data_IF_779232324105
#
_entry.id   IF_779232324105
#
_cell.length_a   1.000
_cell.length_b   1.000
_cell.length_c   1.000
_cell.angle_alpha   90.00
_cell.angle_beta   90.00
_cell.angle_gamma   90.00
#
_symmetry.space_group_name_H-M   'P 1'
#
loop_
_entity.id
_entity.type
_entity.pdbx_description
1 polymer ?
#
# COMPACT_ATOMS: atom_id res chain seq x y z
N UNK A 1 17.76 -5.60 8.34
CA UNK A 1 17.98 -4.56 7.45
C UNK A 1 18.28 -2.95 8.23
N UNK A 2 17.74 -1.96 9.62
CA UNK A 2 18.65 -1.43 10.12
C UNK A 2 19.55 -1.75 11.54
N UNK A 3 19.47 -3.05 12.00
CA UNK A 3 20.65 -3.59 12.74
C UNK A 3 21.49 -4.18 12.08
N UNK A 4 21.56 -4.08 10.43
CA UNK A 4 22.76 -4.76 10.08
C UNK A 4 22.07 -6.38 9.55
N UNK A 5 21.20 -7.07 9.89
CA UNK A 5 21.04 -8.43 10.09
C UNK A 5 20.81 -9.03 8.81
N UNK A 6 19.73 -8.48 8.24
CA UNK A 6 19.04 -8.46 6.60
C UNK A 6 19.76 -7.60 5.57
N UNK A 7 20.02 -7.43 4.55
CA UNK A 7 20.40 -6.60 3.59
C UNK A 7 19.54 -5.69 2.90
N UNK A 8 18.29 -6.95 2.66
CA UNK A 8 16.87 -6.43 2.18
C UNK A 8 15.94 -7.42 2.53
N UNK A 9 14.51 -6.37 2.21
CA UNK A 9 13.25 -6.88 2.98
C UNK A 9 12.08 -6.10 2.18
N UNK A 10 11.02 -6.60 2.08
CA UNK A 10 10.06 -6.72 1.58
C UNK A 10 9.18 -6.51 2.27
N UNK A 11 8.21 -5.07 2.44
CA UNK A 11 6.90 -4.67 3.52
C UNK A 11 6.16 -3.39 2.44
N UNK A 12 5.14 -3.51 3.19
CA UNK A 12 4.16 -2.46 2.75
C UNK A 12 4.66 -0.81 3.10
N UNK A 13 4.24 -0.17 1.96
CA UNK A 13 5.21 0.92 1.90
C UNK A 13 4.67 2.11 3.16
N UNK A 14 3.54 2.00 3.34
CA UNK A 14 3.03 2.55 4.33
C UNK A 14 3.52 2.43 5.88
N UNK A 15 4.06 1.10 6.13
CA UNK A 15 4.83 0.73 7.44
C UNK A 15 5.84 2.15 7.23
N UNK A 16 7.18 1.86 6.46
CA UNK A 16 8.30 2.99 6.54
C UNK A 16 7.51 4.04 6.27
N UNK A 17 6.48 4.44 5.75
CA UNK A 17 6.16 6.01 5.88
C UNK A 17 5.89 6.54 7.06
N UNK A 18 5.31 5.56 8.32
CA UNK A 18 4.17 5.41 9.27
C UNK A 18 6.10 6.03 9.97
N UNK A 19 7.14 5.46 10.14
CA UNK A 19 8.53 5.65 10.87
C UNK A 19 8.69 7.07 10.01
N UNK A 20 9.04 7.22 8.74
CA UNK A 20 9.20 8.41 8.36
C UNK A 20 9.01 9.53 9.07
N UNK A 21 7.42 9.45 9.70
CA UNK A 21 6.48 10.65 10.21
C UNK A 21 6.52 10.43 11.56
N UNK A 22 6.95 9.49 12.50
CA UNK A 22 7.05 8.88 13.58
C UNK A 22 8.12 10.24 14.56
N UNK A 23 7.16 10.68 15.78
CA UNK A 23 8.11 11.81 16.71
C UNK A 23 9.11 11.14 17.85
N UNK A 24 9.32 9.81 17.33
CA UNK A 24 10.52 9.06 18.19
C UNK A 24 11.84 9.17 17.94
N UNK A 25 12.53 9.64 17.92
CA UNK A 25 14.20 9.67 17.27
C UNK A 25 14.89 8.72 16.67
N UNK A 26 14.55 6.99 17.85
CA UNK A 26 14.84 5.92 17.24
C UNK A 26 14.37 5.33 15.84
N UNK A 27 12.86 5.77 15.76
CA UNK A 27 12.23 5.13 14.69
C UNK A 27 13.18 6.06 13.52
N UNK A 28 12.75 7.54 13.14
CA UNK A 28 13.88 8.16 12.46
C UNK A 28 15.21 7.83 11.66
N UNK A 29 15.94 7.43 12.98
CA UNK A 29 17.48 6.60 12.85
C UNK A 29 17.35 5.65 12.27
N UNK A 30 16.10 4.57 12.16
CA UNK A 30 15.91 3.96 11.75
C UNK A 30 15.92 3.76 9.99
N UNK A 31 15.17 4.83 9.54
CA UNK A 31 14.73 5.25 8.35
C UNK A 31 15.67 5.68 7.54
N UNK A 32 16.88 6.62 8.20
CA UNK A 32 17.69 7.39 7.62
C UNK A 32 19.08 6.52 7.14
N UNK A 33 18.38 5.14 8.24
CA UNK A 33 19.66 3.92 7.12
C UNK A 33 19.19 3.23 5.96
N UNK A 34 17.95 3.01 5.59
CA UNK A 34 17.53 2.26 4.83
C UNK A 34 16.69 2.94 3.70
N UNK A 35 17.45 2.05 2.31
CA UNK A 35 17.17 2.80 0.92
C UNK A 35 15.63 2.58 0.50
N UNK A 36 15.08 3.10 -0.65
CA UNK A 36 13.77 2.44 -0.89
C UNK A 36 13.90 2.03 -2.59
N UNK A 37 13.46 0.76 -3.23
CA UNK A 37 13.18 0.63 -4.14
C UNK A 37 11.74 0.58 -4.48
N UNK A 38 11.07 1.14 -5.71
CA UNK A 38 10.00 0.48 -6.57
C UNK A 38 10.44 -0.90 -7.38
N UNK A 39 10.50 -1.70 -7.55
CA UNK A 39 10.72 -2.71 -8.28
C UNK A 39 10.21 -2.96 -9.60
N UNK A 40 10.88 -3.28 -10.49
CA UNK A 40 9.96 -4.15 -11.97
C UNK A 40 9.69 -2.82 -12.62
N UNK A 41 10.32 -1.27 -12.39
CA UNK A 41 10.11 -0.29 -13.14
C UNK A 41 10.08 -0.19 -14.40
N UNK A 42 10.80 -1.20 -15.06
CA UNK A 42 11.26 -1.24 -16.70
C UNK A 42 10.47 -2.35 -17.15
N UNK A 43 9.68 -3.31 -16.48
CA UNK A 43 8.65 -4.33 -17.21
C UNK A 43 7.60 -4.23 -16.63
N UNK A 44 6.86 -4.84 -15.83
CA UNK A 44 5.47 -4.27 -15.28
C UNK A 44 4.98 -3.83 -14.33
N UNK A 45 5.86 -3.44 -13.85
CA UNK A 45 5.60 -2.43 -12.52
C UNK A 45 5.43 -2.69 -11.27
N UNK A 46 5.25 -1.81 -9.70
CA UNK A 46 5.51 -2.32 -8.57
C UNK A 46 4.51 -2.82 -8.08
N UNK A 47 4.37 -3.98 -7.55
CA UNK A 47 2.64 -4.60 -7.02
C UNK A 47 2.43 -3.66 -6.29
N UNK A 48 0.86 -3.51 -6.14
CA UNK A 48 -0.14 -2.70 -5.43
C UNK A 48 -1.02 -3.43 -5.08
N UNK A 49 -1.36 -3.73 -3.26
CA UNK A 49 -2.30 -3.98 -2.75
C UNK A 49 -3.36 -2.96 -2.46
N UNK A 50 -4.83 -3.31 -2.34
CA UNK A 50 -5.78 -2.19 -1.76
C UNK A 50 -6.04 -2.23 -0.25
N UNK A 51 -6.99 -1.32 0.22
CA UNK A 51 -8.15 -1.29 1.26
C UNK A 51 -9.30 -1.35 0.86
N UNK A 52 -10.12 -2.17 0.45
CA UNK A 52 -11.19 -2.45 -0.32
C UNK A 52 -12.33 -2.54 0.64
N UNK A 53 -13.63 -2.18 -0.09
CA UNK A 53 -14.82 -2.12 0.97
C UNK A 53 -15.98 -2.47 -0.02
N UNK A 54 -16.97 -3.77 0.53
CA UNK A 54 -18.02 -4.00 0.12
C UNK A 54 -19.30 -3.98 0.69
N UNK A 55 -20.40 -4.45 -0.19
CA UNK A 55 -21.48 -3.97 0.77
C UNK A 55 -22.03 -5.76 1.47
N UNK A 56 -22.39 -5.55 2.53
CA UNK A 56 -22.77 -7.79 2.87
C UNK A 56 -23.93 -7.85 2.83
N UNK A 57 -24.17 -8.87 2.09
CA UNK A 57 -25.19 -9.32 1.13
C UNK A 57 -26.75 -8.99 1.93
N UNK A 58 -26.87 -8.98 3.36
CA UNK A 58 -27.44 -9.55 4.33
C UNK A 58 -27.63 -7.46 5.17
N UNK A 59 -27.03 -6.54 3.95
CA UNK A 59 -27.16 -5.12 4.82
C UNK A 59 -28.47 -4.50 5.18
N UNK A 60 -28.87 -4.58 6.36
CA UNK A 60 -29.98 -3.76 6.92
C UNK A 60 -30.36 -2.54 6.24
N UNK A 61 -29.64 -1.64 5.78
CA UNK A 61 -29.54 -0.40 5.04
C UNK A 61 -28.67 -0.63 3.91
N UNK A 62 -28.95 -1.22 2.61
CA UNK A 62 -27.92 -1.56 1.71
C UNK A 62 -28.04 0.37 1.01
N UNK A 63 -28.88 1.44 0.51
CA UNK A 63 -29.00 2.35 0.09
C UNK A 63 -27.77 3.21 0.83
N UNK A 64 -27.60 3.46 2.26
CA UNK A 64 -26.57 3.50 2.84
C UNK A 64 -25.06 3.39 3.28
N UNK A 65 -24.90 1.93 3.09
CA UNK A 65 -23.70 1.00 2.80
C UNK A 65 -23.38 1.45 0.78
N UNK A 66 -23.83 1.58 0.38
CA UNK A 66 -23.37 2.29 -1.19
C UNK A 66 -22.80 3.82 -1.15
N UNK A 67 -24.02 4.39 -0.85
CA UNK A 67 -23.23 6.18 -0.76
C UNK A 67 -22.48 5.78 0.56
N UNK A 68 -21.74 5.10 1.52
CA UNK A 68 -21.01 5.12 2.20
C UNK A 68 -19.30 4.91 1.00
N UNK A 69 -19.62 3.75 0.27
CA UNK A 69 -18.69 3.17 -0.52
C UNK A 69 -18.25 4.40 -1.85
N UNK A 70 -19.13 5.28 -2.09
CA UNK A 70 -18.98 6.20 -3.22
C UNK A 70 -18.44 7.12 -2.83
N UNK A 71 -18.71 7.20 -1.25
CA UNK A 71 -18.24 8.60 -0.16
C UNK A 71 -16.65 8.09 0.11
N UNK A 72 -16.30 7.35 0.32
CA UNK A 72 -15.12 6.48 0.52
C UNK A 72 -13.78 6.68 -1.07
N UNK A 73 -14.99 6.56 -2.00
CA UNK A 73 -13.97 7.10 -3.49
C UNK A 73 -13.97 8.10 -4.04
N UNK A 74 -14.39 9.12 -3.00
CA UNK A 74 -14.68 10.35 -4.00
C UNK A 74 -13.03 11.40 -3.33
N UNK A 75 -12.88 12.46 -4.04
CA UNK A 75 -11.48 13.17 -4.17
C UNK A 75 -11.35 13.44 -2.70
N UNK A 76 -12.17 13.70 -1.80
CA UNK A 76 -12.13 14.66 -0.65
C UNK A 76 -11.58 13.73 0.44
N UNK A 77 -12.46 12.04 0.49
CA UNK A 77 -12.80 11.19 1.50
C UNK A 77 -11.25 10.55 0.98
N UNK A 78 -10.68 10.02 -0.17
CA UNK A 78 -9.05 9.30 -0.84
C UNK A 78 -7.94 10.50 -0.23
N UNK A 79 -8.30 11.87 -0.09
CA UNK A 79 -7.45 12.51 0.40
C UNK A 79 -7.06 12.84 1.71
N UNK A 80 -7.80 12.70 2.05
CA UNK A 80 -8.23 12.45 3.97
C UNK A 80 -7.95 11.08 4.21
N UNK A 81 -8.47 9.63 4.39
CA UNK A 81 -7.98 8.29 4.57
C UNK A 81 -6.89 8.00 4.16
N UNK A 82 -6.29 8.10 2.45
CA UNK A 82 -5.08 7.64 2.26
C UNK A 82 -3.99 8.04 2.88
N UNK A 83 -3.77 9.84 2.91
CA UNK A 83 -2.91 10.61 2.89
C UNK A 83 -3.06 10.07 5.39
N UNK A 84 -3.93 10.07 5.45
CA UNK A 84 -3.51 9.54 7.35
C UNK A 84 -3.17 8.29 7.55
N UNK A 85 -3.75 7.23 6.15
CA UNK A 85 -2.96 5.84 6.96
C UNK A 85 -1.62 5.96 5.99
N UNK A 86 -1.09 7.23 5.03
CA UNK A 86 0.38 7.07 4.47
C UNK A 86 0.19 5.95 3.36
N UNK A 87 -1.17 5.46 2.69
CA UNK A 87 -1.64 4.87 1.53
C UNK A 87 -1.59 5.64 -0.15
N UNK A 88 -1.27 5.02 -0.83
CA UNK A 88 -1.66 5.71 -2.14
C UNK A 88 -3.15 6.09 -2.95
N UNK A 89 -4.27 7.19 -3.05
CA UNK A 89 -4.92 7.32 -3.11
C UNK A 89 -5.52 6.56 -4.57
N UNK A 90 -6.43 5.82 -4.82
CA UNK A 90 -7.22 5.10 -5.96
C UNK A 90 -7.75 5.72 -6.38
N UNK A 91 -8.35 7.48 -6.24
CA UNK A 91 -9.13 8.36 -6.86
C UNK A 91 -8.20 8.86 -8.23
N UNK A 92 -8.47 9.02 -8.95
CA UNK A 92 -7.49 9.91 -10.52
C UNK A 92 -7.98 11.32 -10.18
N UNK A 93 -6.81 12.11 -10.57
CA UNK A 93 -6.37 13.51 -10.82
C UNK A 93 -6.11 13.95 -9.12
N UNK A 94 -5.72 13.29 -8.32
CA UNK A 94 -5.51 13.79 -7.05
C UNK A 94 -4.09 13.74 -6.84
N UNK A 95 -3.59 14.83 -6.19
CA UNK A 95 -2.34 15.31 -6.14
C UNK A 95 -1.85 14.37 -4.27
N UNK A 96 -0.95 13.39 -4.37
CA UNK A 96 -0.46 13.44 -2.80
C UNK A 96 0.34 14.32 -2.38
N UNK A 97 -0.29 14.59 -1.25
CA UNK A 97 0.41 15.66 -0.73
C UNK A 97 0.84 15.29 0.88
N UNK A 98 1.29 13.77 1.05
CA UNK A 98 2.17 13.21 1.93
C UNK A 98 3.47 13.00 2.16
N UNK A 99 4.19 13.72 2.23
CA UNK A 99 5.57 14.00 2.59
C UNK A 99 6.46 13.01 2.66
N UNK A 100 5.95 11.66 2.88
CA UNK A 100 6.93 10.56 3.03
C UNK A 100 6.78 9.75 1.88
N UNK A 101 5.27 9.31 1.48
CA UNK A 101 5.25 9.30 0.35
C UNK A 101 6.15 9.82 -1.24
N UNK A 102 6.25 10.98 -1.13
CA UNK A 102 6.93 12.18 -1.67
C UNK A 102 8.24 11.42 -1.62
N UNK A 103 8.53 11.42 -0.92
CA UNK A 103 9.96 11.31 -0.41
C UNK A 103 10.71 9.83 -0.73
N UNK A 104 9.52 8.80 -0.49
CA UNK A 104 10.09 7.54 -0.94
C UNK A 104 10.15 7.27 -2.51
N UNK A 105 9.40 8.08 -3.46
CA UNK A 105 9.44 8.10 -4.80
C UNK A 105 10.22 9.37 -5.37
N UNK A 106 11.33 10.07 -4.38
CA UNK A 106 11.66 11.61 -4.81
C UNK A 106 10.93 12.33 -5.87
N UNK A 107 9.53 12.83 -5.32
CA UNK A 107 8.44 12.77 -6.03
C UNK A 107 7.85 12.86 -7.50
N UNK A 108 8.91 12.06 -7.76
CA UNK A 108 8.78 11.09 -9.28
C UNK A 108 7.47 10.08 -9.51
N UNK A 109 6.77 10.28 -10.04
CA UNK A 109 5.72 8.92 -10.08
C UNK A 109 6.53 7.82 -10.35
N UNK A 110 6.09 6.80 -10.70
CA UNK A 110 6.25 4.96 -10.55
C UNK A 110 5.34 4.03 -11.09
N UNK A 111 5.83 3.37 -11.61
CA UNK A 111 5.02 2.63 -12.23
C UNK A 111 5.25 1.25 -11.43
N UNK A 112 3.18 1.60 -11.47
CA UNK A 112 2.41 0.37 -11.04
C UNK A 112 1.86 -0.98 -11.73
N UNK A 113 1.99 -1.93 -11.15
CA UNK A 113 1.29 -3.48 -11.70
C UNK A 113 0.04 -3.29 -11.80
N UNK A 114 -0.78 -3.90 -13.11
CA UNK A 114 -1.76 -3.53 -13.75
C UNK A 114 -2.50 -4.81 -13.29
N UNK A 115 -2.19 -6.06 -12.47
CA UNK A 115 -2.96 -7.41 -12.93
C UNK A 115 -4.25 -6.80 -12.02
N UNK A 116 -5.29 -7.14 -12.16
CA UNK A 116 -6.69 -7.43 -11.36
C UNK A 116 -6.29 -7.99 -10.09
N UNK A 117 -6.82 -7.17 -9.08
CA UNK A 117 -6.74 -7.81 -7.73
C UNK A 117 -7.62 -9.92 -7.36
N UNK A 118 -8.77 -9.37 -8.32
CA UNK A 118 -9.52 -10.37 -8.67
C UNK A 118 -8.34 -11.75 -8.54
N UNK A 119 -7.39 -11.57 -9.45
CA UNK A 119 -6.83 -12.71 -10.58
C UNK A 119 -5.73 -13.32 -9.00
N UNK A 120 -4.82 -12.20 -8.08
CA UNK A 120 -4.11 -11.97 -7.02
C UNK A 120 -5.15 -13.17 -5.91
N UNK A 121 -6.77 -12.70 -5.63
CA UNK A 121 -7.03 -13.39 -4.92
C UNK A 121 -7.49 -15.08 -5.15
N UNK A 122 -7.81 -15.14 -6.87
CA UNK A 122 -7.73 -16.65 -7.44
C UNK A 122 -6.85 -17.42 -7.36
N UNK A 123 -5.67 -17.05 -6.89
CA UNK A 123 -4.18 -17.45 -6.99
C UNK A 123 -4.33 -17.59 -5.29
N UNK A 124 -4.43 -17.45 -4.13
CA UNK A 124 -4.15 -17.74 -3.12
C UNK A 124 -4.32 -18.48 -2.74
N UNK A 125 -4.97 -19.69 -2.68
CA UNK A 125 -4.85 -21.24 -2.61
C UNK A 125 -3.31 -21.68 -3.17
N UNK A 126 -3.26 -21.26 -4.39
CA UNK A 126 -1.85 -22.08 -5.11
C UNK A 126 -0.96 -21.37 -4.70
N UNK A 127 -0.56 -20.03 -4.31
CA UNK A 127 0.63 -19.75 -3.80
C UNK A 127 0.77 -20.23 -2.46
N UNK A 128 -0.33 -20.46 -0.77
CA UNK A 128 0.11 -21.25 -0.13
C UNK A 128 1.12 -21.99 -0.42
N UNK A 129 0.04 -23.10 -1.24
CA UNK A 129 0.60 -24.57 -1.63
C UNK A 129 2.08 -24.57 -1.50
N UNK A 130 2.51 -23.61 -2.63
CA UNK A 130 3.57 -22.96 -3.46
C UNK A 130 4.85 -22.77 -1.96
N UNK A 131 4.09 -21.94 -1.11
CA UNK A 131 4.88 -21.39 0.12
C UNK A 131 5.32 -22.70 1.41
N UNK A 132 4.27 -23.66 1.43
CA UNK A 132 4.46 -24.66 2.37
C UNK A 132 4.91 -25.81 1.46
N UNK A 133 5.59 -25.82 0.35
CA UNK A 133 6.45 -27.39 -0.37
C UNK A 133 8.00 -26.94 -0.26
N UNK A 134 7.95 -24.95 -0.02
CA UNK A 134 9.63 -24.67 0.32
C UNK A 134 9.83 -24.38 1.61
N UNK A 135 8.73 -24.65 2.66
CA UNK A 135 9.19 -24.28 3.85
C UNK A 135 9.04 -22.56 4.38
N UNK A 136 8.36 -22.24 3.40
CA UNK A 136 8.40 -20.80 3.83
C UNK A 136 7.35 -20.48 5.00
N UNK A 137 7.96 -19.88 6.06
CA UNK A 137 7.18 -19.40 7.37
C UNK A 137 7.38 -18.22 7.74
#
# INVERSE_FOLDING_TARGET
MASGECEIAVTNSYYLARLMRSTKPEDVAVVNKVGVVFPNQQSWGTHMNIAGGAVARHAKNQANAIKFLEYLASPEAQNYFANGNNEWPAAKGLSIDNPALKAMTQGQPFKSETIPISAVGANITKVQQMLDRVGFQ
#
